data_IF_604946689453
#
_entry.id   IF_604946689453
#
_cell.length_a   1.000
_cell.length_b   1.000
_cell.length_c   1.000
_cell.angle_alpha   90.00
_cell.angle_beta   90.00
_cell.angle_gamma   90.00
#
_symmetry.space_group_name_H-M   'P 1'
#
loop_
_entity.id
_entity.type
_entity.pdbx_description
1 polymer ?
#
# COMPACT_ATOMS: atom_id res chain seq x y z
N UNK A 1 -38.45 65.66 54.01
CA UNK A 1 -37.60 65.16 52.77
C UNK A 1 -37.12 64.19 53.72
N UNK A 2 -37.17 62.77 53.06
CA UNK A 2 -36.77 61.77 53.52
C UNK A 2 -35.80 60.88 52.67
N UNK A 3 -34.82 61.18 52.28
CA UNK A 3 -33.69 60.86 51.37
C UNK A 3 -33.47 59.20 51.32
N UNK A 4 -34.64 58.50 50.55
CA UNK A 4 -34.09 57.05 50.00
C UNK A 4 -32.65 56.86 49.33
N UNK A 5 -31.27 55.90 50.04
CA UNK A 5 -30.55 55.41 49.42
C UNK A 5 -30.65 54.38 48.47
N UNK A 6 -30.91 54.18 47.21
CA UNK A 6 -30.83 52.86 46.28
C UNK A 6 -29.63 52.50 46.99
N UNK A 7 -28.77 51.44 46.99
CA UNK A 7 -27.92 50.17 46.46
C UNK A 7 -28.14 49.35 45.58
N UNK A 8 -27.19 49.81 44.85
CA UNK A 8 -27.51 49.16 43.21
C UNK A 8 -26.71 48.04 43.63
N UNK A 9 -26.81 46.96 43.68
CA UNK A 9 -26.07 45.90 43.46
C UNK A 9 -25.51 45.22 42.38
N UNK A 10 -24.10 45.33 42.02
CA UNK A 10 -23.90 44.94 40.12
C UNK A 10 -23.69 43.50 40.49
N UNK A 11 -24.36 42.84 40.07
CA UNK A 11 -24.32 41.02 39.71
C UNK A 11 -23.19 40.98 38.36
N UNK A 12 -21.70 41.06 38.81
CA UNK A 12 -20.66 40.69 38.22
C UNK A 12 -21.40 39.12 37.21
N UNK A 13 -21.60 38.76 36.29
CA UNK A 13 -21.73 37.38 35.62
C UNK A 13 -20.31 36.97 35.42
N UNK A 14 -20.15 36.00 35.83
CA UNK A 14 -18.89 35.14 35.41
C UNK A 14 -19.21 34.40 34.45
N UNK A 15 -19.39 34.55 32.96
CA UNK A 15 -19.42 33.85 32.05
C UNK A 15 -17.85 32.95 31.83
N UNK A 16 -18.47 31.56 32.81
CA UNK A 16 -17.71 30.55 32.63
C UNK A 16 -17.46 29.94 31.27
N UNK A 17 -16.57 30.34 30.46
CA UNK A 17 -15.84 29.74 29.34
C UNK A 17 -15.59 28.06 29.11
N UNK A 18 -16.69 27.88 29.66
CA UNK A 18 -16.69 26.25 29.50
C UNK A 18 -16.08 25.21 28.05
N UNK A 19 -15.21 24.42 27.86
CA UNK A 19 -14.67 24.17 27.03
C UNK A 19 -15.63 23.95 26.00
N UNK A 20 -16.67 24.30 24.56
CA UNK A 20 -17.35 23.87 24.17
C UNK A 20 -17.47 22.93 23.62
N UNK A 21 -18.09 21.78 23.66
CA UNK A 21 -17.99 20.31 22.50
C UNK A 21 -18.08 20.93 21.20
N UNK A 22 -16.98 20.59 20.39
CA UNK A 22 -17.13 20.75 19.10
C UNK A 22 -18.48 20.31 18.28
N UNK A 23 -19.53 21.59 17.89
CA UNK A 23 -20.52 21.22 17.69
C UNK A 23 -20.51 21.13 15.75
N UNK A 24 -20.61 18.98 15.82
CA UNK A 24 -20.73 19.05 14.80
C UNK A 24 -22.77 18.52 14.48
N UNK A 25 -23.12 18.65 13.23
CA UNK A 25 -24.41 18.15 13.07
C UNK A 25 -24.45 16.47 13.24
N UNK A 26 -25.68 16.05 13.39
CA UNK A 26 -25.64 14.73 13.11
C UNK A 26 -24.94 14.09 12.00
N UNK A 27 -25.20 14.45 10.66
CA UNK A 27 -24.93 13.82 9.72
C UNK A 27 -23.58 14.23 9.51
N UNK A 28 -23.04 15.21 9.67
CA UNK A 28 -21.42 15.29 10.01
C UNK A 28 -20.62 14.25 10.99
N UNK A 29 -20.92 13.82 12.29
CA UNK A 29 -20.69 12.94 13.05
C UNK A 29 -20.65 11.69 12.37
N UNK A 30 -22.08 11.21 11.81
CA UNK A 30 -22.00 9.90 10.89
C UNK A 30 -21.14 10.07 9.88
N UNK A 31 -20.38 10.79 9.14
CA UNK A 31 -19.33 10.95 8.56
C UNK A 31 -17.79 10.78 8.82
N UNK A 32 -17.60 11.56 9.68
CA UNK A 32 -16.32 11.01 10.53
C UNK A 32 -16.32 10.26 11.02
N UNK A 33 -17.29 9.00 11.86
CA UNK A 33 -17.43 7.82 12.28
C UNK A 33 -16.90 6.63 10.98
N UNK A 34 -17.88 7.31 9.83
CA UNK A 34 -16.91 6.40 8.89
C UNK A 34 -16.06 6.26 8.42
N UNK A 35 -15.22 7.52 8.73
CA UNK A 35 -14.04 7.52 8.55
C UNK A 35 -12.95 7.12 9.44
N UNK A 36 -13.60 6.19 9.99
CA UNK A 36 -12.52 5.41 11.72
C UNK A 36 -12.59 4.28 10.94
N UNK A 37 -10.82 3.96 11.62
CA UNK A 37 -10.55 2.72 11.22
C UNK A 37 -11.78 1.42 12.49
N UNK A 38 -12.60 1.75 13.12
CA UNK A 38 -13.09 0.97 14.11
C UNK A 38 -14.31 0.62 12.37
N UNK A 39 -14.49 1.64 11.47
CA UNK A 39 -15.26 0.95 10.47
C UNK A 39 -15.03 0.29 9.59
N UNK A 40 -13.19 0.26 9.50
CA UNK A 40 -12.77 -0.89 8.46
C UNK A 40 -13.69 -1.77 8.03
N UNK A 41 -13.93 -2.68 7.43
CA UNK A 41 -14.38 -3.75 7.14
C UNK A 41 -13.49 -4.89 7.49
N UNK A 42 -13.83 -6.22 7.45
CA UNK A 42 -12.54 -7.61 7.84
C UNK A 42 -12.06 -7.70 6.00
N UNK A 43 -10.69 -8.00 6.25
CA UNK A 43 -10.02 -8.16 5.21
C UNK A 43 -10.85 -8.70 4.08
N UNK A 44 -10.59 -8.67 3.03
CA UNK A 44 -11.36 -9.80 2.09
C UNK A 44 -10.53 -11.46 1.77
N UNK A 45 -10.70 -12.29 1.63
CA UNK A 45 -9.44 -13.59 1.18
C UNK A 45 -8.43 -13.03 -0.02
N UNK A 46 -7.76 -13.29 -0.49
CA UNK A 46 -7.26 -12.83 -1.56
C UNK A 46 -7.24 -13.92 -2.59
N UNK A 47 -7.80 -14.02 -3.67
CA UNK A 47 -8.38 -15.68 -4.47
C UNK A 47 -7.26 -15.69 -5.28
N UNK A 48 -6.61 -14.89 -5.72
CA UNK A 48 -5.38 -14.90 -6.95
C UNK A 48 -4.31 -15.61 -6.23
N UNK A 49 -3.71 -15.62 -5.04
CA UNK A 49 -2.91 -15.92 -4.35
C UNK A 49 -3.25 -17.07 -2.85
N UNK A 50 -2.91 -18.55 -2.87
CA UNK A 50 -3.57 -19.38 -2.02
C UNK A 50 -2.31 -19.05 -1.40
N UNK A 51 -1.86 -18.81 -1.22
CA UNK A 51 -0.43 -18.52 0.27
C UNK A 51 -1.11 -17.57 1.27
N UNK A 52 -1.43 -16.98 0.42
CA UNK A 52 -2.03 -15.19 1.40
C UNK A 52 -1.71 -15.16 2.28
N UNK A 53 -2.73 -16.10 3.13
CA UNK A 53 -3.44 -16.54 4.83
C UNK A 53 -2.02 -17.31 5.02
N UNK A 54 -0.76 -18.10 4.81
CA UNK A 54 -0.49 -19.04 5.27
C UNK A 54 0.76 -18.71 5.80
N UNK A 55 0.79 -19.32 7.65
CA UNK A 55 1.96 -17.79 8.15
C UNK A 55 3.18 -18.86 7.65
N UNK A 56 3.70 -19.94 7.05
CA UNK A 56 5.18 -19.99 6.24
C UNK A 56 5.14 -18.99 5.54
N UNK A 57 4.04 -19.08 4.45
CA UNK A 57 4.60 -18.39 3.22
C UNK A 57 4.84 -16.44 3.93
N UNK A 58 4.36 -15.90 4.68
CA UNK A 58 4.40 -14.70 5.20
C UNK A 58 5.62 -14.66 5.93
N UNK A 59 5.95 -15.68 6.79
CA UNK A 59 7.57 -15.28 7.14
C UNK A 59 8.57 -15.41 6.47
N UNK A 60 8.28 -16.10 5.18
CA UNK A 60 8.99 -16.36 4.38
C UNK A 60 9.57 -15.10 3.28
N UNK A 61 8.71 -14.61 3.12
CA UNK A 61 8.11 -13.37 2.95
C UNK A 61 8.55 -12.10 3.38
N UNK A 62 8.34 -12.14 4.94
CA UNK A 62 9.15 -11.54 5.73
C UNK A 62 11.14 -11.40 6.07
N UNK A 63 10.87 -12.55 5.50
CA UNK A 63 12.99 -12.78 5.71
C UNK A 63 13.04 -12.39 4.16
N UNK A 64 12.91 -12.26 3.10
CA UNK A 64 13.04 -11.67 1.94
C UNK A 64 12.48 -10.19 1.86
N UNK A 65 11.66 -9.19 2.73
CA UNK A 65 11.49 -8.36 2.58
C UNK A 65 12.58 -7.30 3.11
N UNK A 66 13.09 -7.78 4.34
CA UNK A 66 14.37 -6.88 4.63
C UNK A 66 15.75 -8.19 3.98
N UNK A 67 15.97 -8.74 2.86
CA UNK A 67 17.33 -9.37 2.38
C UNK A 67 17.75 -8.69 1.51
N UNK A 68 19.15 -8.25 1.59
CA UNK A 68 19.81 -6.94 0.77
C UNK A 68 20.57 -8.08 -0.51
N UNK A 69 20.03 -9.32 -0.02
CA UNK A 69 20.46 -10.11 -0.94
C UNK A 69 19.60 -10.30 -2.12
N UNK A 70 18.90 -9.65 -2.30
CA UNK A 70 17.67 -9.67 -3.09
C UNK A 70 17.88 -8.77 -4.25
N UNK A 71 18.84 -7.71 -3.59
CA UNK A 71 19.08 -6.76 -4.34
C UNK A 71 20.49 -7.16 -5.51
N UNK A 72 20.58 -6.63 -7.18
CA UNK A 72 21.38 -7.23 -8.18
C UNK A 72 23.12 -6.14 -7.29
N UNK A 73 23.08 -5.46 -6.56
CA UNK A 73 24.42 -5.06 -6.41
C UNK A 73 24.05 -4.99 -4.53
N UNK A 74 23.27 -5.99 -4.06
CA UNK A 74 23.43 -5.88 -2.72
C UNK A 74 23.04 -4.88 -1.44
N UNK A 75 22.95 -3.74 -1.88
CA UNK A 75 22.37 -2.81 -1.36
C UNK A 75 21.39 -2.33 -0.93
N UNK A 76 20.44 -2.85 -1.32
CA UNK A 76 18.75 -2.39 -0.97
C UNK A 76 18.00 -3.53 -0.75
N UNK A 77 16.56 -3.45 0.04
CA UNK A 77 15.69 -4.30 0.12
C UNK A 77 14.61 -3.87 0.12
N UNK A 78 13.06 -4.14 0.40
CA UNK A 78 11.94 -3.45 0.32
C UNK A 78 12.03 -2.59 1.64
N UNK A 79 12.56 -2.92 2.74
CA UNK A 79 12.81 -2.20 3.66
C UNK A 79 13.85 -1.03 3.63
N UNK A 80 14.08 -0.57 2.63
CA UNK A 80 15.19 0.46 2.71
C UNK A 80 14.10 1.68 2.25
N UNK A 81 13.02 0.89 1.23
CA UNK A 81 12.23 2.18 1.00
C UNK A 81 10.62 2.04 1.79
N UNK A 82 10.44 1.09 2.47
CA UNK A 82 9.34 1.18 3.44
C UNK A 82 9.52 0.56 4.39
N UNK A 83 10.17 1.65 5.38
CA UNK A 83 10.76 1.64 6.56
C UNK A 83 9.28 1.41 7.87
N UNK A 84 9.43 0.58 8.59
CA UNK A 84 8.09 0.00 9.64
C UNK A 84 8.02 1.07 10.56
N UNK A 85 9.05 1.85 11.00
CA UNK A 85 8.75 3.19 11.73
C UNK A 85 8.41 4.25 11.21
N UNK A 86 8.20 4.07 10.04
CA UNK A 86 7.14 5.27 9.27
C UNK A 86 6.01 4.71 8.33
N UNK A 87 5.18 3.46 9.01
CA UNK A 87 3.97 3.33 8.44
C UNK A 87 4.41 2.70 6.79
N UNK A 88 5.74 1.97 6.56
CA UNK A 88 6.26 1.40 5.40
C UNK A 88 6.20 2.42 4.64
N UNK A 89 6.79 3.68 4.64
CA UNK A 89 7.29 4.84 3.51
C UNK A 89 8.72 5.39 4.23
N UNK A 90 8.91 6.62 3.51
CA UNK A 90 10.90 6.61 3.53
C UNK A 90 10.85 8.20 3.31
N UNK A 91 9.35 8.67 4.02
CA UNK A 91 9.42 10.39 4.07
C UNK A 91 10.02 11.30 2.31
N UNK A 92 10.18 10.36 1.41
CA UNK A 92 11.17 10.79 0.63
C UNK A 92 10.06 11.64 -0.71
N UNK A 93 10.73 12.78 -1.47
CA UNK A 93 9.55 13.08 -2.72
C UNK A 93 9.91 11.82 -4.16
N UNK A 94 10.90 11.18 -3.54
CA UNK A 94 11.30 10.08 -4.45
C UNK A 94 12.03 9.18 -3.77
N UNK A 95 11.78 7.62 -4.28
CA UNK A 95 12.62 6.66 -3.76
C UNK A 95 14.24 6.55 -4.06
N UNK A 96 14.58 6.08 -3.56
CA UNK A 96 16.04 5.96 -3.78
C UNK A 96 16.59 4.46 -3.44
N UNK A 97 16.18 4.01 -4.53
CA UNK A 97 17.02 2.03 -4.34
C UNK A 97 18.10 2.27 -4.70
N UNK A 98 19.15 0.99 -6.01
CA UNK A 98 19.83 1.30 -6.60
C UNK A 98 20.13 2.92 -7.31
N UNK A 99 19.00 2.75 -7.60
CA UNK A 99 19.07 4.49 -8.38
C UNK A 99 17.76 5.47 -7.60
N UNK A 100 18.04 6.53 -8.28
CA UNK A 100 16.30 7.30 -7.92
C UNK A 100 15.69 7.27 -8.88
N UNK A 101 14.14 6.78 -8.20
CA UNK A 101 13.26 6.69 -9.32
C UNK A 101 12.52 8.25 -9.67
N UNK A 102 11.56 8.26 -10.41
CA UNK A 102 10.44 9.07 -10.44
C UNK A 102 9.36 9.58 -9.83
N UNK A 103 9.00 8.94 -8.86
CA UNK A 103 8.13 8.78 -8.21
C UNK A 103 8.17 8.16 -6.74
N UNK A 104 7.58 9.41 -5.49
CA UNK A 104 7.49 8.72 -4.04
C UNK A 104 6.72 7.23 -3.71
N UNK A 105 7.47 6.86 -3.10
CA UNK A 105 7.07 5.81 -1.82
C UNK A 105 5.69 5.54 -1.68
N UNK A 106 5.25 4.58 -1.81
CA UNK A 106 3.50 4.62 -0.88
C UNK A 106 3.77 3.77 0.44
N UNK A 107 3.02 4.10 1.26
CA UNK A 107 3.01 3.37 2.41
C UNK A 107 2.52 2.01 2.30
N UNK A 108 2.54 1.16 3.06
CA UNK A 108 1.76 -0.61 2.91
C UNK A 108 1.14 -0.65 4.00
N UNK A 109 1.07 0.22 5.06
CA UNK A 109 -0.16 -0.18 5.89
C UNK A 109 -1.34 0.24 5.29
N UNK A 110 -2.17 -1.43 5.53
CA UNK A 110 -3.62 -1.78 5.08
C UNK A 110 -3.35 -1.96 3.41
N UNK A 111 -2.45 -2.28 2.88
CA UNK A 111 -2.22 -1.99 1.36
C UNK A 111 -2.53 -3.41 0.63
N UNK A 112 -2.75 -4.34 1.42
CA UNK A 112 -4.18 -5.44 0.68
C UNK A 112 -5.13 -5.53 0.63
N UNK A 113 -5.83 -4.10 0.95
CA UNK A 113 -6.95 -3.86 0.61
C UNK A 113 -7.19 -2.83 -0.69
N UNK A 114 -6.29 -2.86 -1.42
CA UNK A 114 -5.97 -2.30 -2.28
C UNK A 114 -6.67 -3.10 -3.38
N UNK A 115 -7.59 -2.30 -4.47
CA UNK A 115 -7.59 -2.99 -5.60
C UNK A 115 -6.47 -3.22 -6.82
N UNK A 116 -6.04 -1.95 -6.92
CA UNK A 116 -4.84 -1.30 -7.60
C UNK A 116 -3.29 -1.42 -6.89
N UNK A 117 -2.70 -2.00 -7.29
CA UNK A 117 -1.31 -1.42 -7.06
C UNK A 117 -0.14 -0.79 -7.71
N UNK A 118 0.46 0.65 -7.12
CA UNK A 118 0.82 1.97 -8.09
C UNK A 118 0.18 2.90 -7.80
N UNK A 119 0.87 3.93 -7.94
CA UNK A 119 0.29 5.23 -8.18
C UNK A 119 -1.01 5.28 -9.33
N UNK A 120 -0.52 4.49 -10.05
CA UNK A 120 -0.87 4.25 -12.19
C UNK A 120 -1.67 2.62 -12.15
N UNK A 121 -1.82 1.97 -10.29
CA UNK A 121 -2.76 1.04 -11.02
C UNK A 121 -1.97 -0.09 -12.00
N UNK A 122 -0.85 -0.21 -12.16
CA UNK A 122 -0.42 -1.08 -13.37
C UNK A 122 -0.27 -2.43 -12.55
N UNK A 123 -0.97 -2.48 -11.56
CA UNK A 123 -0.36 -4.23 -10.86
C UNK A 123 -1.78 -4.45 -10.57
N UNK A 124 -2.46 -5.08 -10.50
CA UNK A 124 -3.94 -6.03 -10.04
C UNK A 124 -3.78 -6.63 -8.72
N UNK A 125 -2.38 -7.51 -8.19
CA UNK A 125 -2.32 -8.22 -7.10
C UNK A 125 -1.26 -7.43 -6.37
N UNK A 126 -1.35 -8.09 -5.21
CA UNK A 126 -0.37 -6.97 -4.44
C UNK A 126 1.18 -8.56 -4.60
N UNK A 127 0.68 -9.35 -5.14
CA UNK A 127 2.00 -10.42 -5.19
C UNK A 127 2.83 -10.05 -6.91
N UNK A 128 1.54 -9.40 -7.42
CA UNK A 128 2.31 -8.84 -8.99
C UNK A 128 2.95 -7.90 -8.64
N UNK A 129 2.34 -6.82 -7.82
CA UNK A 129 3.71 -5.69 -7.64
C UNK A 129 4.89 -6.08 -6.95
N UNK A 130 4.73 -7.01 -5.64
CA UNK A 130 5.86 -7.47 -4.98
C UNK A 130 7.51 -7.79 -6.00
N UNK A 131 6.76 -8.05 -6.90
CA UNK A 131 7.81 -8.53 -8.40
C UNK A 131 8.24 -7.58 -8.94
N UNK A 132 8.12 -6.22 -9.16
CA UNK A 132 8.36 -5.29 -10.21
C UNK A 132 9.38 -4.45 -9.40
N UNK A 133 9.87 -4.27 -8.49
CA UNK A 133 10.68 -3.73 -7.70
C UNK A 133 12.31 -4.72 -7.55
N UNK A 134 11.76 -5.66 -7.62
CA UNK A 134 13.04 -6.94 -7.98
C UNK A 134 13.74 -6.90 -9.15
N UNK A 135 13.21 -6.38 -9.82
CA UNK A 135 13.99 -6.42 -11.66
C UNK A 135 14.34 -4.96 -12.23
N UNK A 136 13.02 -4.07 -11.54
CA UNK A 136 13.81 -2.36 -12.14
C UNK A 136 14.53 -1.74 -11.78
N UNK A 137 15.60 -1.40 -12.67
CA UNK A 137 17.26 -0.94 -12.37
C UNK A 137 17.29 0.10 -11.59
N UNK A 138 16.32 0.53 -11.28
CA UNK A 138 16.50 1.94 -10.12
C UNK A 138 16.20 1.79 -9.07
N UNK A 139 15.23 0.20 -8.73
CA UNK A 139 15.08 0.47 -7.37
C UNK A 139 15.36 -1.09 -7.04
N UNK A 140 15.94 -2.84 -7.09
CA UNK A 140 16.30 -3.76 -6.65
C UNK A 140 17.55 -4.09 -7.37
N UNK A 141 17.46 -3.45 -8.92
CA UNK A 141 17.95 -3.77 -9.96
C UNK A 141 18.42 -5.86 -10.23
N UNK A 142 17.71 -6.48 -9.80
CA UNK A 142 18.12 -7.81 -9.94
C UNK A 142 17.93 -8.98 -10.99
N UNK A 143 17.71 -9.96 -10.98
CA UNK A 143 17.45 -11.02 -12.26
C UNK A 143 16.62 -11.86 -11.75
N UNK A 144 15.85 -12.26 -13.10
CA UNK A 144 14.71 -13.04 -12.76
C UNK A 144 15.36 -14.76 -12.32
N UNK A 145 16.56 -15.14 -13.35
CA UNK A 145 17.05 -16.25 -13.12
C UNK A 145 17.59 -16.62 -11.94
N UNK A 146 18.66 -15.24 -11.46
CA UNK A 146 19.10 -15.65 -10.06
C UNK A 146 18.54 -15.30 -9.18
N UNK A 147 17.24 -15.22 -9.10
CA UNK A 147 16.77 -15.12 -7.80
C UNK A 147 15.73 -16.99 -7.61
N UNK A 148 15.78 -17.35 -8.31
CA UNK A 148 15.26 -18.61 -8.49
C UNK A 148 16.56 -19.52 -7.95
N UNK A 149 18.01 -19.29 -8.58
CA UNK A 149 19.06 -20.22 -8.11
C UNK A 149 19.51 -19.75 -6.72
N UNK A 150 19.57 -18.16 -6.58
CA UNK A 150 19.15 -17.80 -4.25
C UNK A 150 18.32 -18.55 -3.75
N UNK A 151 17.04 -18.75 -4.23
CA UNK A 151 15.77 -19.24 -3.57
C UNK A 151 16.05 -20.38 -3.56
N UNK A 152 16.92 -21.37 -4.48
CA UNK A 152 17.57 -22.79 -4.29
C UNK A 152 18.75 -22.76 -2.89
N UNK A 153 19.30 -21.95 -3.50
CA UNK A 153 20.54 -22.09 -2.07
C UNK A 153 20.74 -21.47 -0.98
N UNK A 154 19.47 -20.23 -0.79
CA UNK A 154 19.25 -20.52 0.96
C UNK A 154 18.23 -20.89 0.80
N UNK A 155 17.17 -21.15 0.46
CA UNK A 155 15.64 -20.73 1.16
C UNK A 155 14.86 -22.09 0.48
N UNK A 156 15.97 -23.09 0.14
CA UNK A 156 15.08 -24.63 -0.66
C UNK A 156 14.40 -25.07 -0.08
N UNK A 157 15.00 -25.60 1.36
CA UNK A 157 13.85 -26.34 1.67
C UNK A 157 12.81 -25.53 2.45
N UNK A 158 12.67 -24.62 2.80
CA UNK A 158 11.88 -23.75 3.31
C UNK A 158 10.93 -23.25 2.40
N UNK A 159 11.09 -23.15 1.19
CA UNK A 159 10.65 -22.62 -0.10
C UNK A 159 9.73 -24.35 -0.35
N UNK A 160 10.57 -25.34 -0.63
CA UNK A 160 9.45 -26.50 -0.99
C UNK A 160 8.74 -26.88 -0.13
N UNK A 161 8.94 -26.47 1.33
CA UNK A 161 7.91 -27.07 2.48
C UNK A 161 6.34 -26.32 2.15
N UNK A 162 6.64 -25.23 1.44
CA UNK A 162 5.37 -23.81 1.30
C UNK A 162 5.16 -24.39 -0.39
N UNK A 163 5.53 -23.98 -0.76
CA UNK A 163 5.48 -24.73 -2.50
C UNK A 163 5.33 -25.11 -3.27
N UNK A 164 5.81 -26.63 -2.86
CA UNK A 164 6.79 -28.10 -3.27
C UNK A 164 7.94 -27.76 -4.04
N UNK A 165 8.06 -28.82 -4.38
CA UNK A 165 9.34 -29.11 -5.16
C UNK A 165 9.84 -27.85 -6.04
N UNK A 166 11.14 -27.86 -5.73
CA UNK A 166 11.81 -26.75 -6.84
C UNK A 166 11.97 -27.81 -8.53
N UNK A 167 12.02 -26.82 -9.52
CA UNK A 167 12.65 -27.80 -10.99
C UNK A 167 13.77 -27.75 -10.45
N UNK A 168 14.05 -28.37 -11.50
CA UNK A 168 15.63 -28.62 -11.49
C UNK A 168 16.35 -27.49 -12.82
N UNK A 169 17.49 -26.45 -12.22
CA UNK A 169 17.80 -25.62 -12.79
C UNK A 169 19.44 -25.41 -13.24
N UNK A 170 19.85 -26.98 -12.86
CA UNK A 170 21.66 -27.04 -13.78
C UNK A 170 21.27 -26.94 -15.11
N UNK A 171 20.84 -26.83 -16.42
CA UNK A 171 20.96 -26.46 -17.42
C UNK A 171 19.83 -25.08 -17.72
N UNK A 172 20.11 -24.21 -16.63
CA UNK A 172 19.42 -23.12 -16.84
C UNK A 172 20.81 -22.25 -16.77
N UNK A 173 20.59 -20.38 -17.08
CA UNK A 173 21.55 -19.87 -17.38
C UNK A 173 21.65 -19.44 -15.74
N UNK A 174 22.60 -18.74 -15.10
CA UNK A 174 22.60 -18.03 -13.67
C UNK A 174 21.83 -16.88 -13.86
N UNK A 175 22.05 -15.97 -14.48
CA UNK A 175 21.59 -14.85 -15.17
C UNK A 175 20.84 -14.40 -16.68
N UNK A 176 19.25 -14.73 -16.04
CA UNK A 176 19.03 -14.28 -17.41
C UNK A 176 17.45 -13.46 -16.96
N UNK A 177 16.91 -12.67 -17.53
CA UNK A 177 15.79 -11.69 -17.55
C UNK A 177 15.00 -10.98 -18.30
N UNK A 178 13.51 -11.01 -18.88
CA UNK A 178 13.09 -10.54 -20.18
C UNK A 178 12.94 -8.93 -19.67
N UNK A 179 13.81 -8.07 -18.46
CA UNK A 179 13.82 -7.07 -18.04
C UNK A 179 15.26 -6.66 -17.78
N UNK A 180 16.02 -7.56 -17.78
CA UNK A 180 18.00 -7.26 -17.72
C UNK A 180 18.26 -6.56 -19.03
N UNK A 181 19.71 -6.30 -18.55
CA UNK A 181 20.44 -5.94 -20.26
C UNK A 181 20.42 -6.65 -21.30
N UNK A 182 21.17 -6.13 -22.65
CA UNK A 182 20.96 -7.24 -23.52
C UNK A 182 21.61 -8.73 -23.64
N UNK A 183 22.55 -8.89 -22.87
CA UNK A 183 22.87 -10.34 -22.59
C UNK A 183 21.76 -11.25 -21.59
N UNK A 184 21.46 -10.27 -20.79
CA UNK A 184 21.03 -11.06 -19.87
C UNK A 184 19.08 -11.37 -20.41
N UNK A 185 18.93 -10.65 -21.66
CA UNK A 185 17.59 -10.80 -22.06
C UNK A 185 18.01 -11.93 -23.44
N UNK A 186 19.41 -12.21 -23.75
CA UNK A 186 19.44 -12.73 -24.87
C UNK A 186 19.52 -14.17 -24.44
N UNK A 187 20.10 -14.31 -23.46
CA UNK A 187 20.07 -16.06 -22.31
C UNK A 187 18.35 -16.27 -21.97
N UNK A 188 17.48 -14.89 -21.97
CA UNK A 188 16.46 -15.12 -21.78
C UNK A 188 15.21 -16.01 -22.50
N UNK A 189 15.73 -15.08 -23.92
CA UNK A 189 15.08 -15.67 -24.84
C UNK A 189 15.45 -17.12 -25.57
N UNK A 190 16.71 -17.53 -25.15
CA UNK A 190 17.54 -18.52 -25.66
C UNK A 190 17.06 -19.73 -24.99
N UNK A 191 16.32 -19.53 -23.18
CA UNK A 191 15.42 -20.51 -22.90
C UNK A 191 14.05 -21.23 -23.88
N UNK A 192 14.06 -22.40 -23.06
CA UNK A 192 12.90 -23.04 -23.79
C UNK A 192 11.84 -22.68 -22.98
N UNK A 193 10.46 -22.18 -23.43
CA UNK A 193 9.20 -22.14 -22.87
C UNK A 193 9.04 -22.44 -21.22
N UNK A 194 8.96 -24.16 -21.52
CA UNK A 194 9.14 -24.53 -20.18
C UNK A 194 10.24 -24.42 -19.03
N UNK A 195 11.16 -24.05 -19.53
CA UNK A 195 12.34 -23.46 -18.68
C UNK A 195 11.84 -21.93 -18.05
N UNK A 196 11.87 -21.06 -18.97
CA UNK A 196 10.64 -20.04 -18.55
C UNK A 196 10.03 -19.76 -17.48
N UNK A 197 8.66 -20.85 -17.86
CA UNK A 197 7.76 -21.15 -16.80
C UNK A 197 8.25 -21.63 -15.53
N UNK A 198 8.89 -22.17 -15.61
CA UNK A 198 9.84 -23.24 -14.19
C UNK A 198 10.10 -21.49 -13.51
N UNK A 199 10.83 -20.82 -14.08
CA UNK A 199 11.80 -19.40 -13.46
C UNK A 199 10.60 -18.74 -13.00
N UNK A 200 9.58 -18.43 -13.55
CA UNK A 200 8.62 -17.77 -13.73
C UNK A 200 7.66 -18.35 -12.45
N UNK A 201 7.60 -19.16 -12.15
CA UNK A 201 6.56 -20.28 -11.44
C UNK A 201 6.95 -19.54 -9.88
N UNK A 202 8.50 -19.85 -9.55
CA UNK A 202 9.29 -19.80 -8.46
C UNK A 202 9.35 -18.39 -8.64
N UNK A 203 9.55 -17.29 -9.44
CA UNK A 203 9.45 -15.91 -9.20
C UNK A 203 8.56 -15.39 -8.64
N UNK A 204 6.98 -15.58 -9.11
CA UNK A 204 5.27 -15.50 -8.57
C UNK A 204 5.24 -16.35 -7.42
N UNK A 205 6.30 -17.30 -6.68
CA UNK A 205 5.97 -17.55 -5.48
C UNK A 205 6.92 -16.97 -4.75
N UNK A 206 7.86 -16.33 -5.49
CA UNK A 206 8.50 -14.60 -4.16
C UNK A 206 7.67 -13.87 -3.63
N UNK A 207 6.81 -13.29 -5.08
CA UNK A 207 6.02 -12.36 -5.04
C UNK A 207 4.53 -13.01 -4.04
N UNK A 208 3.99 -13.65 -4.01
CA UNK A 208 3.12 -14.87 -3.35
C UNK A 208 3.40 -14.70 -1.31
N UNK A 209 4.78 -15.05 -1.32
CA UNK A 209 5.46 -14.79 0.18
C UNK A 209 5.65 -13.44 0.46
N UNK A 210 5.83 -12.46 -0.64
CA UNK A 210 6.09 -11.04 -0.28
C UNK A 210 4.73 -10.46 0.62
N UNK A 211 3.57 -11.01 -0.65
CA UNK A 211 2.47 -10.46 -0.34
C UNK A 211 2.06 -11.12 0.88
N UNK A 212 2.24 -12.27 0.99
CA UNK A 212 1.35 -13.04 2.43
C UNK A 212 2.37 -12.04 3.79
N UNK A 213 3.37 -11.72 3.72
CA UNK A 213 3.91 -10.76 5.03
C UNK A 213 3.14 -9.71 4.79
N UNK A 214 3.08 -8.52 3.15
CA UNK A 214 2.06 -7.50 3.47
C UNK A 214 0.94 -7.33 4.40
N UNK A 215 0.07 -8.51 3.58
CA UNK A 215 -1.07 -8.82 3.94
C UNK A 215 -1.42 -8.64 5.66
N UNK A 216 0.18 -8.67 6.47
CA UNK A 216 -0.06 -8.74 7.79
C UNK A 216 -0.17 -7.44 8.59
N UNK A 217 0.75 -6.76 7.48
CA UNK A 217 0.57 -4.70 7.86
C UNK A 217 -0.45 -3.98 8.19
N UNK A 218 -1.13 -4.33 9.20
CA UNK A 218 -2.57 -3.36 9.32
C UNK A 218 -2.41 -2.11 9.90
N UNK A 219 -3.31 -1.31 9.51
CA UNK A 219 -3.34 0.20 9.55
C UNK A 219 -3.50 -0.04 11.63
N UNK A 220 -3.05 1.23 12.06
CA UNK A 220 -2.87 1.72 13.45
C UNK A 220 -3.89 2.59 13.87
N UNK A 221 -4.69 2.47 14.90
CA UNK A 221 -5.81 3.54 15.28
C UNK A 221 -4.83 4.58 15.33
N UNK A 222 -4.88 5.76 15.07
CA UNK A 222 -4.74 7.24 15.09
C UNK A 222 -5.09 7.86 16.13
N UNK A 223 -4.79 9.02 16.47
CA UNK A 223 -5.60 10.34 17.13
C UNK A 223 -6.51 10.85 16.69
N UNK A 224 -6.67 10.85 15.24
CA UNK A 224 -7.99 10.91 14.68
C UNK A 224 -8.96 9.42 14.93
N UNK A 225 -8.66 8.22 14.94
CA UNK A 225 -9.35 7.27 15.28
C UNK A 225 -10.14 7.14 16.84
N UNK A 226 -9.43 7.72 17.72
CA UNK A 226 -9.89 8.10 19.20
C UNK A 226 -11.06 9.46 19.19
N UNK A 227 -10.55 10.05 18.57
CA UNK A 227 -11.37 11.15 18.28
C UNK A 227 -12.90 10.89 17.69
N UNK A 228 -12.94 10.25 16.57
CA UNK A 228 -13.72 9.75 15.85
C UNK A 228 -14.96 8.77 16.29
N UNK A 229 -14.27 7.86 17.59
CA UNK A 229 -15.05 7.19 18.48
C UNK A 229 -15.63 7.94 19.44
N UNK A 230 -15.12 9.12 20.51
CA UNK A 230 -15.46 9.68 21.20
C UNK A 230 -16.67 10.32 20.44
N UNK A 231 -16.42 11.30 19.85
CA UNK A 231 -17.95 11.91 18.73
C UNK A 231 -18.74 11.04 18.15
N UNK A 232 -18.81 9.52 17.83
CA UNK A 232 -20.09 9.17 18.08
C UNK A 232 -20.21 8.26 18.83
N UNK A 233 -19.74 7.93 20.16
CA UNK A 233 -20.09 7.52 21.47
C UNK A 233 -20.71 8.75 22.47
N UNK A 234 -20.32 9.80 22.53
CA UNK A 234 -20.60 10.85 23.07
C UNK A 234 -19.55 11.09 24.22
N UNK A 235 -18.70 10.39 24.21
CA UNK A 235 -17.70 10.02 25.62
C UNK A 235 -17.07 11.57 25.52
N UNK A 236 -16.61 12.16 26.44
CA UNK A 236 -15.76 13.05 26.51
C UNK A 236 -14.25 12.70 25.86
N UNK A 237 -13.63 13.40 25.02
CA UNK A 237 -12.69 13.35 24.56
C UNK A 237 -11.50 13.41 25.44
N UNK A 238 -9.93 12.63 25.89
CA UNK A 238 -9.10 12.46 26.74
C UNK A 238 -7.87 12.80 25.89
N UNK A 239 -6.84 13.69 26.57
CA UNK A 239 -5.51 12.78 26.25
C UNK A 239 -5.22 13.63 24.55
N UNK A 240 -4.66 13.12 24.18
CA UNK A 240 -4.32 13.54 22.67
C UNK A 240 -5.82 13.06 22.29
N UNK A 241 -7.09 12.69 22.26
CA UNK A 241 -8.39 12.91 21.02
C UNK A 241 -8.81 14.03 21.00
N UNK A 242 -8.49 14.86 21.98
CA UNK A 242 -9.00 16.31 22.58
C UNK A 242 -8.06 17.34 20.96
N UNK A 243 -9.44 17.16 19.86
CA UNK A 243 -9.04 17.84 18.80
C UNK A 243 -8.44 19.31 18.70
N UNK A 244 -7.66 20.53 18.85
CA UNK A 244 -7.69 21.90 18.67
C UNK A 244 -8.53 22.08 17.98
N UNK A 245 -9.17 23.66 18.33
CA UNK A 245 -9.85 24.27 17.23
C UNK A 245 -9.28 24.49 15.71
N UNK A 246 -8.32 24.57 15.49
CA UNK A 246 -8.03 24.52 14.03
C UNK A 246 -7.75 22.96 13.36
N UNK A 247 -7.75 21.83 14.28
CA UNK A 247 -7.87 20.56 13.12
C UNK A 247 -9.63 20.56 13.32
N UNK A 248 -10.52 21.16 14.09
CA UNK A 248 -11.64 21.36 14.35
C UNK A 248 -12.13 21.84 12.53
N UNK A 249 -11.68 23.21 12.53
CA UNK A 249 -11.97 23.61 10.93
C UNK A 249 -11.75 22.76 9.82
N UNK A 250 -10.74 22.69 10.26
CA UNK A 250 -9.72 21.64 8.98
C UNK A 250 -10.86 20.50 8.54
N UNK A 251 -11.09 19.38 9.95
CA UNK A 251 -12.33 18.21 9.42
C UNK A 251 -13.57 18.48 9.00
N UNK A 252 -14.00 20.11 9.37
CA UNK A 252 -15.44 20.71 8.77
C UNK A 252 -15.03 20.92 7.24
N UNK A 253 -13.96 21.39 7.12
CA UNK A 253 -14.04 21.74 5.48
C UNK A 253 -13.89 20.45 4.58
N UNK A 254 -12.82 19.51 5.25
CA UNK A 254 -12.83 17.82 4.66
C UNK A 254 -13.64 17.44 4.30
N UNK A 255 -14.56 17.35 5.52
CA UNK A 255 -16.34 16.90 4.77
C UNK A 255 -17.19 17.66 4.54
N UNK A 256 -16.84 18.99 4.09
CA UNK A 256 -17.93 19.57 3.62
C UNK A 256 -17.42 20.80 2.06
N UNK A 257 -17.11 21.90 2.96
CA UNK A 257 -17.10 22.95 1.52
C UNK A 257 -15.86 22.30 0.66
N UNK A 258 -14.85 21.94 1.33
CA UNK A 258 -13.75 21.21 0.01
C UNK A 258 -14.20 20.56 -0.39
N UNK A 259 -14.86 19.64 -0.16
CA UNK A 259 -15.17 18.43 -0.79
C UNK A 259 -13.97 16.97 -1.00
N UNK A 260 -13.12 17.15 -0.14
CA UNK A 260 -12.50 16.24 -0.07
C UNK A 260 -12.74 14.83 0.49
N UNK A 261 -14.21 14.14 0.70
CA UNK A 261 -14.45 13.30 1.07
C UNK A 261 -15.20 12.41 0.29
N UNK A 262 -15.27 13.43 -1.29
CA UNK A 262 -15.52 12.71 -2.10
C UNK A 262 -14.85 11.83 -3.12
N UNK A 263 -13.77 11.91 -2.76
CA UNK A 263 -12.46 11.01 -3.23
C UNK A 263 -11.60 10.41 -2.01
N UNK A 264 -11.43 10.91 -0.74
CA UNK A 264 -10.79 10.85 0.03
C UNK A 264 -11.81 9.83 1.14
N UNK A 265 -12.74 9.23 1.14
CA UNK A 265 -13.64 8.98 1.97
C UNK A 265 -12.79 7.36 2.53
N UNK A 266 -14.46 7.15 3.57
CA UNK A 266 -14.01 5.41 4.31
C UNK A 266 -12.60 5.29 4.92
N UNK A 267 -12.31 4.22 5.70
CA UNK A 267 -11.44 4.00 7.19
C UNK A 267 -10.33 4.34 6.18
N UNK A 268 -9.63 4.39 4.81
CA UNK A 268 -8.43 4.12 4.29
C UNK A 268 -8.25 5.91 3.79
N UNK A 269 -8.88 6.44 3.75
CA UNK A 269 -9.11 8.29 3.06
C UNK A 269 -9.27 7.58 1.55
N UNK A 270 -9.58 6.57 0.87
CA UNK A 270 -9.86 6.96 -0.94
C UNK A 270 -10.55 5.89 -0.68
N UNK A 271 -11.30 6.08 -1.74
CA UNK A 271 -12.50 5.55 -2.55
C UNK A 271 -12.08 4.75 -3.66
N UNK A 272 -10.88 4.04 -3.56
CA UNK A 272 -9.98 3.21 -4.60
C UNK A 272 -9.92 3.46 -6.18
N UNK A 273 -10.56 4.81 -6.62
CA UNK A 273 -10.90 4.63 -7.53
C UNK A 273 -9.70 6.01 -8.31
N UNK A 274 -9.61 6.05 -9.60
CA UNK A 274 -8.55 7.06 -10.10
C UNK A 274 -9.31 8.49 -10.62
N UNK A 275 -8.62 9.52 -10.21
CA UNK A 275 -9.16 10.88 -10.54
C UNK A 275 -7.85 11.76 -11.10
N UNK A 276 -8.28 12.56 -12.50
CA UNK A 276 -7.49 13.74 -12.47
C UNK A 276 -7.40 14.77 -11.34
N UNK A 277 -6.37 14.87 -11.11
CA UNK A 277 -6.24 15.95 -9.90
C UNK A 277 -5.97 17.40 -10.24
N UNK A 278 -5.28 17.41 -11.55
CA UNK A 278 -4.82 18.61 -12.13
C UNK A 278 -3.71 19.04 -11.62
N UNK A 279 -2.07 17.99 -10.95
CA UNK A 279 -1.23 18.35 -10.42
C UNK A 279 -0.37 18.53 -11.42
N UNK A 280 0.29 19.49 -11.67
CA UNK A 280 1.62 19.91 -12.31
C UNK A 280 2.82 18.40 -13.01
N UNK A 281 3.30 18.66 -13.68
CA UNK A 281 4.50 17.97 -14.11
C UNK A 281 5.22 18.89 -13.15
N UNK A 282 6.99 17.69 -12.14
CA UNK A 282 7.83 18.03 -11.57
C UNK A 282 8.90 18.48 -12.28
N UNK A 283 9.40 19.74 -12.08
CA UNK A 283 10.37 20.35 -13.63
C UNK A 283 11.68 18.93 -13.21
N UNK A 284 12.25 18.69 -14.33
CA UNK A 284 13.51 17.37 -14.57
C UNK A 284 12.78 16.02 -14.58
N UNK A 285 11.86 15.67 -14.38
CA UNK A 285 11.19 14.63 -14.65
C UNK A 285 11.01 14.56 -15.77
N UNK A 286 11.09 13.09 -16.52
CA UNK A 286 9.88 12.59 -17.80
C UNK A 286 8.58 13.06 -17.11
N UNK A 287 7.33 13.40 -18.07
CA UNK A 287 5.84 13.42 -18.18
C UNK A 287 5.07 12.47 -17.57
N UNK A 288 4.66 12.40 -16.35
CA UNK A 288 3.73 11.66 -15.78
C UNK A 288 2.67 11.61 -16.70
N UNK A 289 1.97 10.13 -17.03
CA UNK A 289 1.16 10.13 -17.79
C UNK A 289 -0.20 9.35 -16.83
N UNK A 290 0.31 8.60 -15.65
CA UNK A 290 -0.65 8.05 -14.62
C UNK A 290 -1.37 6.74 -16.31
N UNK A 291 -2.48 7.03 -15.32
CA UNK A 291 -3.25 5.72 -15.35
C UNK A 291 -3.22 5.35 -17.13
N UNK A 292 -2.81 6.53 -17.97
CA UNK A 292 -2.88 6.23 -19.39
C UNK A 292 -2.25 5.08 -19.63
N UNK A 293 -0.95 4.89 -19.44
CA UNK A 293 0.49 3.82 -20.43
C UNK A 293 0.05 2.77 -18.83
N UNK A 294 -0.70 2.61 -17.65
CA UNK A 294 -1.08 1.34 -16.84
C UNK A 294 -1.73 0.56 -17.41
N UNK A 295 -2.92 1.01 -18.27
CA UNK A 295 -3.65 0.00 -18.82
C UNK A 295 -2.73 -1.14 -20.06
N UNK A 296 -2.24 -1.13 -20.98
CA UNK A 296 -1.53 -1.84 -21.46
C UNK A 296 -0.35 -2.61 -20.60
N UNK A 297 0.28 -2.16 -19.89
CA UNK A 297 1.01 -2.72 -18.95
C UNK A 297 0.81 -4.05 -17.99
N UNK A 298 -0.92 -3.58 -17.53
CA UNK A 298 -1.42 -4.65 -16.84
C UNK A 298 -1.58 -5.79 -17.61
N UNK A 299 -2.24 -5.67 -18.80
CA UNK A 299 -3.06 -6.28 -19.71
C UNK A 299 -1.71 -7.21 -20.09
N UNK A 300 -0.39 -6.39 -20.84
CA UNK A 300 0.63 -7.25 -20.95
C UNK A 300 1.56 -8.07 -19.98
N UNK A 301 0.98 -7.98 -18.60
CA UNK A 301 1.42 -8.49 -17.70
C UNK A 301 1.42 -10.14 -17.23
N UNK A 302 2.25 -10.93 -17.78
CA UNK A 302 1.98 -12.48 -17.11
C UNK A 302 1.64 -12.80 -15.91
N UNK A 303 1.78 -11.97 -15.11
CA UNK A 303 1.51 -11.93 -13.74
C UNK A 303 0.37 -11.46 -12.83
N UNK A 304 -0.27 -10.83 -14.12
CA UNK A 304 -2.09 -10.45 -13.83
C UNK A 304 -2.75 -11.26 -13.40
N UNK A 305 -3.92 -11.26 -12.86
CA UNK A 305 -5.09 -12.13 -12.22
C UNK A 305 -5.69 -12.57 -13.87
N UNK A 306 -5.58 -12.62 -15.15
CA UNK A 306 -5.69 -13.34 -15.91
C UNK A 306 -4.69 -14.62 -16.76
N UNK A 307 -3.21 -14.32 -15.98
CA UNK A 307 -1.95 -15.07 -16.09
C UNK A 307 -1.99 -16.39 -15.60
N UNK A 308 -0.94 -17.22 -16.54
CA UNK A 308 -0.88 -18.55 -15.60
C UNK A 308 -0.42 -18.73 -14.12
N UNK A 309 -0.05 -17.98 -13.81
CA UNK A 309 0.54 -18.08 -12.34
C UNK A 309 -0.40 -17.41 -11.10
N UNK A 310 -1.40 -17.52 -11.15
CA UNK A 310 -2.51 -17.02 -10.43
C UNK A 310 -2.75 -18.42 -9.59
N UNK A 311 -3.55 -18.47 -8.73
CA UNK A 311 -3.81 -19.91 -8.39
C UNK A 311 -5.41 -20.09 -8.00
N UNK A 312 -6.42 -19.04 -8.18
CA UNK A 312 -7.64 -18.79 -8.30
C UNK A 312 -8.07 -19.34 -9.81
N UNK A 313 -9.49 -18.93 -9.94
CA UNK A 313 -10.03 -18.97 -10.87
C UNK A 313 -10.41 -17.37 -11.92
N UNK A 314 -10.69 -17.12 -13.21
CA UNK A 314 -10.89 -15.94 -13.61
C UNK A 314 -11.70 -15.13 -12.97
N UNK A 315 -12.78 -15.81 -12.40
CA UNK A 315 -14.04 -15.16 -12.42
C UNK A 315 -13.31 -14.17 -10.39
N UNK A 316 -12.29 -14.61 -9.97
CA UNK A 316 -11.78 -13.70 -9.19
C UNK A 316 -11.19 -12.62 -9.64
N UNK A 317 -11.20 -12.10 -10.90
CA UNK A 317 -10.39 -10.85 -11.54
C UNK A 317 -11.25 -9.47 -12.21
N UNK A 318 -12.75 -9.55 -10.91
CA UNK A 318 -13.48 -8.42 -11.40
C UNK A 318 -13.22 -7.13 -11.67
N UNK A 319 -11.76 -6.81 -10.86
CA UNK A 319 -11.32 -4.97 -11.16
C UNK A 319 -10.73 -5.48 -12.91
N UNK A 320 -9.89 -6.47 -13.10
CA UNK A 320 -8.94 -6.19 -14.27
C UNK A 320 -10.17 -6.54 -15.66
N UNK A 321 -10.64 -7.09 -15.47
CA UNK A 321 -12.21 -7.70 -16.39
C UNK A 321 -13.05 -6.28 -16.34
N UNK A 322 -13.30 -5.42 -15.78
CA UNK A 322 -13.77 -3.91 -15.78
C UNK A 322 -12.72 -3.24 -16.01
N UNK A 323 -11.79 -3.18 -16.28
CA UNK A 323 -11.12 -1.67 -16.07
C UNK A 323 -11.04 -0.82 -17.27
N UNK A 324 -12.02 -1.12 -18.21
CA UNK A 324 -12.33 -0.17 -19.48
C UNK A 324 -13.41 0.10 -19.21
#
# INVERSE_FOLDING_TARGET
MRRRSRFLALMMAVVLAGCTKPDFSDAEKTTIASLALSSLPALKPDTTNRFADVPAAAALGSTLFFDQGMSGDGSVSCSTCHKIDRQFQDDLPQAVGVGRTNRRTMPLAGVARDPWFFWDGRRDSLWAQALTPLENPLEQAGNRTAYAHYIKARFGERYERIFGPLPDFSDMPLDASPLGNDVERAAWNAMSGPQRDAINGVFANLGKAIAAFERSIAPTPTRFDRFALNLATGAEPKGDAVFSKQEIRGLKLFIGKANCVTCHNGPRFTDNSFHNTGVPSVAGLPPDRGRIDAVHQVEADPFNCFGAYRDGDASACGELRFMV
#
